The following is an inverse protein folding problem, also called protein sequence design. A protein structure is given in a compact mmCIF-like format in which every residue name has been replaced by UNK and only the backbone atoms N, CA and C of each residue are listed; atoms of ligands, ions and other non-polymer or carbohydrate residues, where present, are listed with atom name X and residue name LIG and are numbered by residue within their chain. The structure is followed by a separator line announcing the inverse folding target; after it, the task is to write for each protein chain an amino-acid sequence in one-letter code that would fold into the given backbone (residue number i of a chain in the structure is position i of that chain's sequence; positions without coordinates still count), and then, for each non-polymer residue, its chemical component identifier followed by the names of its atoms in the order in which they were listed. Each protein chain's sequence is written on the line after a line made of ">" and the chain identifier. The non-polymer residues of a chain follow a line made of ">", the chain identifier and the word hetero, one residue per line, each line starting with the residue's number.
data_IF_575676566607
#
_entry.id   IF_575676566607
#
_cell.length_a   1.000
_cell.length_b   1.000
_cell.length_c   1.000
_cell.angle_alpha   90.00
_cell.angle_beta   90.00
_cell.angle_gamma   90.00
#
_symmetry.space_group_name_H-M   'P 1'
#
loop_
_entity.id
_entity.type
_entity.pdbx_description
1 polymer ?
#
# COMPACT_ATOMS: atom_id res chain seq x y z
N UNK A 1 6.60 14.75 -23.00
CA UNK A 1 5.97 15.17 -21.20
C UNK A 1 6.25 13.52 -21.19
N UNK A 2 6.84 13.44 -19.97
CA UNK A 2 7.12 12.23 -19.71
C UNK A 2 5.74 11.16 -19.13
N UNK A 3 4.62 12.27 -19.06
CA UNK A 3 3.02 11.64 -18.65
C UNK A 3 1.98 11.53 -19.54
N UNK A 4 2.20 11.05 -20.80
CA UNK A 4 1.11 11.11 -21.71
C UNK A 4 -0.63 11.04 -20.90
N UNK A 5 -1.42 11.91 -20.94
CA UNK A 5 -2.70 12.05 -20.32
C UNK A 5 -2.61 12.51 -18.82
N UNK A 6 -1.71 12.66 -18.21
CA UNK A 6 -1.53 12.47 -16.58
C UNK A 6 -1.69 11.43 -15.73
N UNK A 7 -1.40 10.23 -16.97
CA UNK A 7 -1.82 8.92 -16.04
C UNK A 7 -0.66 8.50 -15.03
N UNK A 8 -1.14 8.25 -14.29
CA UNK A 8 -0.22 7.03 -13.16
C UNK A 8 0.86 6.35 -13.39
N UNK A 9 2.06 6.28 -13.06
CA UNK A 9 3.49 4.95 -13.35
C UNK A 9 4.03 4.56 -12.24
N UNK A 10 4.20 3.08 -12.35
CA UNK A 10 4.60 2.73 -10.97
C UNK A 10 5.65 1.76 -12.06
N UNK A 11 6.75 1.44 -10.97
CA UNK A 11 8.02 0.71 -10.93
C UNK A 11 7.48 -0.93 -10.43
N UNK A 12 8.44 -1.48 -10.70
CA UNK A 12 8.57 -3.20 -10.76
C UNK A 12 8.93 -3.12 -9.33
N UNK A 13 9.48 -2.43 -8.84
CA UNK A 13 9.84 -3.26 -7.09
C UNK A 13 9.31 -3.22 -5.89
N UNK A 14 9.59 -4.07 -5.49
CA UNK A 14 8.96 -4.59 -4.25
C UNK A 14 8.38 -3.55 -3.08
N UNK A 15 9.47 -2.47 -3.44
CA UNK A 15 9.60 -0.71 -2.00
C UNK A 15 9.04 -0.39 -3.61
N UNK A 16 7.47 -0.65 -4.03
CA UNK A 16 7.40 -0.08 -5.18
C UNK A 16 7.63 1.45 -4.77
N UNK A 17 7.85 2.36 -6.43
CA UNK A 17 8.08 3.65 -6.54
C UNK A 17 6.01 3.93 -7.11
N UNK A 18 6.02 5.20 -6.92
CA UNK A 18 4.83 5.43 -8.21
C UNK A 18 5.13 6.65 -8.15
N UNK A 19 4.60 7.33 -9.40
CA UNK A 19 3.98 9.27 -9.64
C UNK A 19 2.88 9.08 -10.36
N UNK A 20 2.37 10.39 -9.76
CA UNK A 20 1.55 10.97 -11.02
C UNK A 20 1.15 12.24 -11.05
N UNK A 21 1.03 13.15 -12.17
CA UNK A 21 0.75 14.43 -12.35
C UNK A 21 -0.68 14.87 -11.41
N UNK A 22 -0.94 16.21 -10.56
CA UNK A 22 -1.90 16.32 -10.39
C UNK A 22 -2.39 17.23 -11.63
N UNK A 23 -3.52 17.97 -11.16
CA UNK A 23 -3.63 18.74 -12.23
C UNK A 23 -3.42 20.28 -12.29
N UNK A 24 -3.26 20.94 -11.09
CA UNK A 24 -2.43 21.83 -11.12
C UNK A 24 -0.69 21.54 -11.32
N UNK A 25 -0.48 20.95 -11.70
CA UNK A 25 1.00 20.63 -11.96
C UNK A 25 1.94 20.05 -11.19
N UNK A 26 1.99 19.55 -10.00
CA UNK A 26 2.68 18.98 -9.17
C UNK A 26 3.23 17.63 -9.42
N UNK A 27 4.10 17.49 -9.17
CA UNK A 27 4.73 15.90 -9.29
C UNK A 27 3.85 14.94 -7.44
N UNK A 28 2.95 14.29 -7.35
CA UNK A 28 2.77 13.28 -6.14
C UNK A 28 3.70 11.92 -6.85
N UNK A 29 5.03 12.12 -6.23
CA UNK A 29 5.70 10.84 -5.64
C UNK A 29 5.51 9.81 -3.97
N UNK A 30 5.37 8.86 -4.29
CA UNK A 30 4.51 7.78 -3.64
C UNK A 30 5.50 6.31 -3.25
N UNK A 31 5.63 5.94 -2.51
CA UNK A 31 6.53 4.61 -2.40
C UNK A 31 6.27 4.09 -1.22
N UNK A 32 6.82 3.21 -1.02
CA UNK A 32 7.50 2.28 0.26
C UNK A 32 8.96 2.29 0.45
N UNK A 33 9.25 2.43 1.74
CA UNK A 33 10.30 3.08 2.41
C UNK A 33 10.79 1.54 3.33
N UNK A 34 9.50 1.16 3.99
CA UNK A 34 9.66 0.55 5.45
C UNK A 34 8.69 -0.28 5.55
N UNK A 35 8.90 -1.19 6.21
CA UNK A 35 7.39 -2.19 6.75
C UNK A 35 7.09 -1.94 8.19
N UNK A 36 7.72 -1.28 8.60
CA UNK A 36 7.54 -0.63 10.11
C UNK A 36 6.56 0.93 10.08
N UNK A 37 5.36 0.48 11.28
CA UNK A 37 4.45 0.59 11.54
C UNK A 37 4.63 2.65 11.50
N UNK A 38 5.45 2.64 12.36
CA UNK A 38 5.96 4.02 12.79
C UNK A 38 6.99 4.36 12.46
N UNK A 39 7.02 4.20 10.93
CA UNK A 39 8.25 5.21 10.39
C UNK A 39 8.10 6.57 10.36
N UNK A 40 9.54 7.07 10.91
CA UNK A 40 10.03 8.84 10.76
C UNK A 40 9.29 9.25 9.69
N UNK A 41 8.55 10.64 9.58
CA UNK A 41 7.96 11.08 7.64
C UNK A 41 9.11 11.85 7.55
N UNK A 42 9.77 12.47 8.60
CA UNK A 42 10.77 13.05 8.06
C UNK A 42 11.78 12.04 6.88
N UNK A 43 12.40 11.31 7.64
CA UNK A 43 13.62 10.04 7.25
C UNK A 43 13.20 9.26 6.19
N UNK A 44 11.78 9.38 6.53
CA UNK A 44 10.48 8.55 4.88
C UNK A 44 10.68 9.68 4.46
N UNK A 45 10.52 11.12 3.99
CA UNK A 45 10.21 11.84 2.91
C UNK A 45 11.77 11.95 2.09
N UNK A 46 12.64 12.23 2.92
CA UNK A 46 13.80 12.30 2.58
C UNK A 46 14.45 10.86 1.58
N UNK A 47 13.80 9.77 2.08
CA UNK A 47 14.23 8.77 1.50
C UNK A 47 13.65 8.77 -0.23
N UNK A 48 12.44 8.65 -0.25
CA UNK A 48 11.44 9.04 -1.29
C UNK A 48 12.23 10.13 -2.03
N UNK A 49 12.49 11.22 -1.85
CA UNK A 49 13.18 12.23 -2.27
C UNK A 49 14.36 12.00 -3.39
N UNK A 50 15.25 11.08 -2.57
CA UNK A 50 16.43 10.53 -2.91
C UNK A 50 16.52 9.31 -3.75
N UNK A 51 15.34 8.86 -4.04
CA UNK A 51 14.89 7.50 -4.85
C UNK A 51 14.10 8.76 -6.44
N UNK A 52 13.28 9.60 -5.82
CA UNK A 52 12.39 10.48 -7.06
C UNK A 52 13.92 11.37 -7.63
N UNK A 53 14.91 11.63 -7.29
CA UNK A 53 15.77 12.16 -8.14
C UNK A 53 16.91 11.02 -8.20
N UNK A 54 16.58 10.04 -8.31
CA UNK A 54 17.54 9.03 -8.80
C UNK A 54 17.18 8.50 -10.15
N UNK A 55 15.40 8.54 -9.88
CA UNK A 55 14.88 8.24 -11.49
C UNK A 55 14.60 9.66 -11.98
N UNK A 56 14.77 10.91 -11.34
CA UNK A 56 14.11 11.94 -12.39
C UNK A 56 15.29 13.23 -12.09
N UNK A 57 16.58 12.88 -12.25
CA UNK A 57 18.09 13.84 -11.59
C UNK A 57 17.44 15.58 -11.83
N UNK A 58 16.60 15.95 -12.83
CA UNK A 58 16.35 17.53 -13.18
C UNK A 58 15.31 18.06 -12.18
N UNK A 59 14.58 16.76 -10.90
CA UNK A 59 13.76 17.60 -9.83
C UNK A 59 14.94 17.62 -8.54
N UNK A 60 16.18 17.66 -8.60
CA UNK A 60 16.40 17.59 -7.15
C UNK A 60 16.66 19.28 -6.71
N UNK A 61 16.30 19.97 -7.64
CA UNK A 61 15.82 21.72 -6.82
C UNK A 61 14.82 21.79 -6.67
N UNK A 62 13.73 21.10 -6.91
CA UNK A 62 12.56 21.23 -6.78
C UNK A 62 11.98 21.19 -5.32
N UNK A 63 10.76 22.33 -4.83
CA UNK A 63 10.81 21.38 -3.49
C UNK A 63 10.18 20.54 -2.73
N UNK A 64 9.85 20.10 -2.24
CA UNK A 64 8.62 19.19 -1.25
C UNK A 64 7.69 20.23 -0.63
N UNK A 65 6.81 20.71 -1.35
CA UNK A 65 5.89 21.06 -0.68
C UNK A 65 4.89 20.67 0.52
N UNK A 66 4.93 19.03 0.11
CA UNK A 66 3.99 18.28 1.40
C UNK A 66 4.50 17.11 1.64
N UNK A 67 4.59 16.28 3.08
CA UNK A 67 4.20 14.90 3.39
C UNK A 67 3.54 14.51 4.31
N UNK A 68 3.25 13.06 3.83
CA UNK A 68 2.85 12.47 4.89
C UNK A 68 2.83 11.28 4.77
N UNK A 69 2.59 10.59 5.81
CA UNK A 69 2.49 8.83 5.89
C UNK A 69 1.32 8.46 6.41
N UNK A 70 1.22 7.06 6.71
CA UNK A 70 0.02 6.46 6.56
C UNK A 70 0.20 4.44 6.80
N UNK A 71 -0.64 3.86 7.55
CA UNK A 71 -0.53 2.72 8.24
C UNK A 71 -1.24 1.77 6.86
N UNK A 72 -0.55 1.00 6.55
CA UNK A 72 -1.36 -0.16 5.35
C UNK A 72 -1.77 -1.43 6.47
N UNK A 73 -2.77 -1.56 5.96
CA UNK A 73 -3.50 -3.32 6.29
C UNK A 73 -2.59 -4.23 5.41
N UNK A 74 -1.67 -5.28 6.08
CA UNK A 74 -1.28 -6.01 5.16
C UNK A 74 -1.75 -7.34 5.32
N UNK A 75 -1.56 -8.59 5.04
CA UNK A 75 -2.42 -9.83 5.33
C UNK A 75 -0.88 -10.81 4.30
N UNK A 76 -0.88 -11.64 4.82
CA UNK A 76 -0.01 -12.83 4.61
C UNK A 76 -0.20 -12.97 3.15
N UNK A 77 -1.52 -13.42 2.69
CA UNK A 77 -1.87 -13.90 1.55
C UNK A 77 -1.73 -12.92 0.43
N UNK A 78 -1.53 -11.56 0.62
CA UNK A 78 -1.33 -10.03 0.18
C UNK A 78 -2.38 -9.91 -0.93
N UNK A 79 -3.90 -10.73 -0.02
CA UNK A 79 -5.49 -10.46 -1.10
C UNK A 79 -6.09 -9.49 0.10
N UNK A 80 -7.26 -9.04 -0.06
CA UNK A 80 -8.33 -8.16 0.55
C UNK A 80 -9.39 -9.55 1.23
N UNK A 81 -9.54 -9.13 2.58
CA UNK A 81 -10.28 -9.96 3.33
C UNK A 81 -11.91 -9.09 4.06
N UNK A 82 -12.78 -9.81 3.53
CA UNK A 82 -14.09 -9.40 4.32
C UNK A 82 -14.28 -10.86 5.22
N UNK A 83 -15.26 -10.14 6.55
CA UNK A 83 -15.54 -11.45 7.50
C UNK A 83 -16.31 -10.82 8.39
N UNK A 84 -16.60 -11.74 9.79
CA UNK A 84 -17.34 -11.32 10.57
C UNK A 84 -16.17 -11.93 11.94
N UNK A 85 -16.21 -10.66 13.09
CA UNK A 85 -15.30 -11.47 14.84
C UNK A 85 -16.31 -11.09 15.75
N UNK A 86 -16.62 -11.70 16.68
CA UNK A 86 -17.81 -11.32 17.57
C UNK A 86 -18.91 -10.08 17.21
N UNK A 87 -19.47 -10.40 16.15
CA UNK A 87 -20.78 -9.77 15.52
C UNK A 87 -20.27 -8.60 14.68
N UNK A 88 -18.97 -8.50 14.65
CA UNK A 88 -18.41 -6.72 14.18
C UNK A 88 -17.60 -7.59 12.41
N UNK A 89 -18.59 -6.86 11.49
CA UNK A 89 -18.42 -7.01 10.15
C UNK A 89 -17.32 -6.22 9.51
N UNK A 90 -16.01 -6.76 9.20
CA UNK A 90 -14.78 -5.80 8.64
C UNK A 90 -14.37 -6.31 7.35
N UNK A 91 -14.23 -5.43 6.25
CA UNK A 91 -13.11 -5.35 5.17
C UNK A 91 -11.89 -4.61 5.81
N UNK A 92 -10.73 -5.52 5.33
CA UNK A 92 -9.61 -5.18 6.21
C UNK A 92 -8.55 -6.09 4.85
N UNK A 93 -7.27 -5.43 4.93
CA UNK A 93 -6.13 -6.16 4.48
C UNK A 93 -5.98 -5.71 3.15
N UNK A 94 -6.23 -4.47 2.74
CA UNK A 94 -6.44 -4.24 0.87
C UNK A 94 -4.59 -4.11 0.72
N UNK A 95 -3.82 -4.02 1.08
CA UNK A 95 -2.45 -4.15 0.67
C UNK A 95 -1.73 -3.11 -0.40
N UNK A 96 -2.40 -1.83 -0.04
CA UNK A 96 -2.35 -0.36 -0.85
C UNK A 96 -3.12 -0.24 -2.13
N UNK A 97 -3.92 -1.48 -1.73
CA UNK A 97 -5.12 -0.85 -3.36
C UNK A 97 -6.70 -0.85 -2.51
N UNK A 98 -6.59 -0.03 -1.03
CA UNK A 98 -7.78 0.18 -0.72
C UNK A 98 -8.89 1.13 -1.22
N UNK A 99 -8.03 2.15 -2.15
CA UNK A 99 -8.60 3.54 -2.93
C UNK A 99 -9.84 2.46 -4.08
N UNK A 100 -9.54 1.39 -4.70
CA UNK A 100 -9.70 1.14 -5.81
C UNK A 100 -11.00 0.29 -5.73
N UNK A 101 -10.66 -1.19 -4.51
CA UNK A 101 -11.60 -1.90 -4.08
C UNK A 101 -12.45 -1.69 -2.60
N UNK A 102 -12.51 -0.73 -1.95
CA UNK A 102 -12.87 -1.00 -0.99
C UNK A 102 -14.31 -0.46 -1.22
N UNK A 103 -14.98 0.51 -2.09
CA UNK A 103 -16.34 0.64 -2.11
C UNK A 103 -16.78 -0.43 -2.77
N UNK A 104 -16.52 -1.46 -3.31
CA UNK A 104 -16.64 -3.19 -3.84
C UNK A 104 -16.50 -3.79 -2.65
N UNK A 105 -16.07 -3.63 -1.83
CA UNK A 105 -15.60 -4.63 -0.68
C UNK A 105 -17.15 -4.26 0.13
N UNK A 106 -17.29 -2.77 0.59
CA UNK A 106 -18.47 -2.29 1.68
C UNK A 106 -19.43 -2.89 0.75
N UNK A 107 -19.94 -2.48 -0.57
CA UNK A 107 -20.82 -3.01 -0.97
C UNK A 107 -21.07 -4.23 -0.97
N UNK A 108 -20.31 -5.23 -0.94
CA UNK A 108 -20.20 -6.90 -0.96
C UNK A 108 -20.73 -6.98 0.82
N UNK A 109 -20.37 -6.43 1.59
CA UNK A 109 -21.00 -6.26 2.97
C UNK A 109 -21.94 -6.17 3.45
N UNK A 110 -22.48 -4.90 2.46
CA UNK A 110 -24.29 -4.44 2.32
C UNK A 110 -24.97 -5.45 1.80
N UNK A 111 -24.58 -5.89 1.00
CA UNK A 111 -25.67 -7.12 0.42
C UNK A 111 -25.73 -8.47 1.08
N UNK A 112 -24.38 -8.78 1.68
CA UNK A 112 -24.60 -9.84 2.38
C UNK A 112 -25.52 -9.33 3.61
N UNK A 113 -24.89 -8.11 4.70
CA UNK A 113 -26.40 -7.98 6.13
C UNK A 113 -27.47 -7.70 5.27
N UNK A 114 -27.50 -7.40 3.85
CA UNK A 114 -29.01 -7.24 4.24
C UNK A 114 -30.17 -8.16 3.36
N UNK A 115 -29.23 -9.55 3.37
CA UNK A 115 -29.51 -10.76 3.03
C UNK A 115 -29.94 -11.17 1.40
N UNK A 116 -29.52 -9.44 0.81
CA UNK A 116 -29.61 -9.60 -0.94
C UNK A 116 -28.65 -10.63 -1.56
N UNK A 117 -27.79 -10.61 -1.24
CA UNK A 117 -26.88 -11.94 -1.05
C UNK A 117 -26.61 -13.03 -0.29
N UNK A 118 -26.00 -14.24 -0.45
CA UNK A 118 -26.11 -14.80 0.61
C UNK A 118 -24.31 -15.79 0.55
N UNK A 119 -23.47 -15.21 -0.81
CA UNK A 119 -22.01 -15.53 -0.65
C UNK A 119 -21.23 -14.61 -1.60
N UNK A 120 -20.22 -14.74 -0.81
CA UNK A 120 -19.28 -13.59 -1.81
C UNK A 120 -18.08 -14.52 -1.61
N UNK A 121 -17.34 -14.80 -3.38
CA UNK A 121 -15.75 -14.82 -2.93
C UNK A 121 -14.49 -14.82 -1.81
N UNK A 122 -14.50 -13.10 -1.83
CA UNK A 122 -14.04 -12.78 -0.50
C UNK A 122 -14.43 -13.16 0.91
N UNK A 123 -15.21 -13.92 1.09
CA UNK A 123 -15.92 -14.16 2.40
C UNK A 123 -15.10 -16.11 2.09
N UNK A 124 -15.33 -16.23 1.74
CA UNK A 124 -14.90 -17.75 1.45
C UNK A 124 -13.27 -17.84 0.90
N UNK A 125 -12.15 -16.86 0.96
CA UNK A 125 -10.68 -16.49 0.80
C UNK A 125 -10.41 -17.10 2.72
N UNK A 126 -9.46 -18.12 2.97
CA UNK A 126 -8.83 -18.22 3.95
C UNK A 126 -8.00 -17.46 4.46
N UNK A 127 -8.14 -16.64 5.11
CA UNK A 127 -7.30 -15.68 6.16
C UNK A 127 -6.30 -16.34 6.99
N UNK A 128 -5.55 -16.60 6.00
CA UNK A 128 -4.12 -17.43 6.73
C UNK A 128 -3.51 -16.17 7.71
N UNK A 129 -2.87 -16.87 9.29
CA UNK A 129 -1.82 -16.14 9.84
C UNK A 129 -0.68 -17.13 9.99
N UNK A 130 0.52 -16.74 10.47
CA UNK A 130 1.58 -17.72 10.52
C UNK A 130 1.46 -18.08 11.94
N UNK A 131 2.76 -19.52 11.97
CA UNK A 131 2.98 -20.00 13.38
C UNK A 131 3.88 -18.83 13.78
N UNK A 132 3.58 -18.37 15.31
CA UNK A 132 3.68 -17.72 16.08
C UNK A 132 3.98 -16.05 15.92
N UNK A 133 2.45 -16.11 15.05
CA UNK A 133 2.00 -14.07 15.10
C UNK A 133 1.13 -14.32 16.26
N UNK A 134 1.96 -13.12 16.82
CA UNK A 134 0.89 -12.69 17.74
C UNK A 134 0.20 -11.38 17.76
N UNK A 135 0.34 -10.93 16.52
CA UNK A 135 0.19 -9.22 15.86
C UNK A 135 1.17 -8.70 16.38
N UNK A 136 2.66 -9.08 17.22
CA UNK A 136 4.01 -8.41 16.61
C UNK A 136 4.43 -9.15 15.41
N UNK A 137 5.04 -8.14 14.53
CA UNK A 137 5.16 -9.01 13.51
C UNK A 137 6.68 -9.08 13.50
N UNK A 138 7.48 -9.88 14.46
CA UNK A 138 8.68 -9.95 14.55
C UNK A 138 9.13 -10.02 13.23
N UNK A 139 9.25 -10.95 12.28
CA UNK A 139 9.78 -10.67 11.14
C UNK A 139 10.04 -9.57 10.57
N UNK A 140 9.37 -8.73 10.33
CA UNK A 140 8.93 -7.58 9.11
C UNK A 140 10.70 -7.14 9.06
N UNK A 141 11.48 -6.65 10.21
CA UNK A 141 12.37 -5.99 10.08
C UNK A 141 13.59 -7.33 8.84
N UNK A 142 13.44 -8.60 9.26
CA UNK A 142 13.96 -9.61 8.24
C UNK A 142 13.59 -9.01 7.00
N UNK A 143 11.87 -9.33 6.61
CA UNK A 143 11.41 -9.67 5.55
C UNK A 143 11.90 -8.01 4.51
N UNK A 144 11.64 -7.13 5.06
CA UNK A 144 12.13 -5.27 4.45
C UNK A 144 13.53 -5.85 4.14
N UNK A 145 14.86 -6.20 5.03
CA UNK A 145 15.97 -5.88 4.55
C UNK A 145 15.73 -7.20 3.18
N UNK A 146 15.15 -8.15 3.42
CA UNK A 146 15.35 -9.18 2.35
C UNK A 146 14.99 -8.53 0.85
N UNK A 147 13.45 -8.22 0.77
CA UNK A 147 12.96 -6.95 -0.25
C UNK A 147 13.76 -6.27 -0.80
N UNK A 148 14.33 -5.09 0.50
CA UNK A 148 15.50 -4.43 0.22
C UNK A 148 16.72 -4.65 -0.94
N UNK A 149 17.44 -5.70 -0.77
CA UNK A 149 18.52 -6.06 -1.30
C UNK A 149 17.69 -6.87 -2.67
N UNK A 150 16.34 -7.63 -2.80
CA UNK A 150 16.04 -7.47 -4.06
C UNK A 150 15.80 -6.58 -4.89
N UNK A 151 15.15 -5.58 -4.40
CA UNK A 151 15.06 -4.14 -5.17
C UNK A 151 16.66 -4.06 -5.69
N UNK A 152 17.75 -3.90 -4.81
CA UNK A 152 18.61 -3.17 -5.64
C UNK A 152 19.48 -4.19 -6.37
N UNK A 153 19.17 -5.39 -6.55
CA UNK A 153 19.29 -6.02 -7.92
C UNK A 153 18.52 -6.18 -8.97
N UNK A 154 17.72 -5.87 -9.01
CA UNK A 154 16.73 -5.64 -9.90
C UNK A 154 17.11 -4.28 -10.85
#
# INVERSE_FOLDING_TARGET
>A
TTSPRGRMFYDSKWFLNYFRLTPDGRMLWGGRNSLTPDADLIKSAQALRRQMVHTFPHLVEVPITHSWSGRLGLTFDMLPHIGRIDGVHYALGYNGHGVSIASYLGQEIGLLLSGAKTRSPFLEIPHPTRFFYDGQPWFLPLAARYFQARDLLS
#
